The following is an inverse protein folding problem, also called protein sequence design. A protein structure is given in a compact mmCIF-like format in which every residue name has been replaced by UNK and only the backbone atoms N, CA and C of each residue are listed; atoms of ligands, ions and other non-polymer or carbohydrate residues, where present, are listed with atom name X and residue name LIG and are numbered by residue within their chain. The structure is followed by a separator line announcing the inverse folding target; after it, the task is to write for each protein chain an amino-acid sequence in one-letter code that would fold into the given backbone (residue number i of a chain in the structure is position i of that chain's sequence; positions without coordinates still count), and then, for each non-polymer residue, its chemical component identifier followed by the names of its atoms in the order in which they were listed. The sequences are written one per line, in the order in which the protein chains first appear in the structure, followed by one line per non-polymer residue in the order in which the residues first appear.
data_IF_981104259040
#
_entry.id   IF_981104259040
#
_cell.length_a   1.000
_cell.length_b   1.000
_cell.length_c   1.000
_cell.angle_alpha   90.00
_cell.angle_beta   90.00
_cell.angle_gamma   90.00
#
_symmetry.space_group_name_H-M   'P 1'
#
loop_
_entity.id
_entity.type
_entity.pdbx_description
1 polymer ?
#
# COMPACT_ATOMS: atom_id res chain seq x y z
N UNK A 1 -12.03 17.75 -23.44
CA UNK A 1 -11.02 17.57 -22.75
C UNK A 1 -10.66 16.10 -22.12
N UNK A 2 -10.20 15.51 -23.15
CA UNK A 2 -10.21 13.66 -22.63
C UNK A 2 -9.21 13.84 -21.67
N UNK A 3 -9.33 13.64 -20.10
CA UNK A 3 -8.11 13.15 -19.38
C UNK A 3 -7.34 12.05 -19.67
N UNK A 4 -6.20 12.25 -20.40
CA UNK A 4 -5.01 11.25 -20.49
C UNK A 4 -5.46 10.23 -19.20
N UNK A 5 -5.50 9.09 -19.19
CA UNK A 5 -5.38 8.51 -17.68
C UNK A 5 -3.82 7.98 -17.64
N UNK A 6 -3.37 8.72 -17.15
CA UNK A 6 -1.69 8.90 -16.52
C UNK A 6 -1.68 7.18 -16.21
N UNK A 7 -1.49 6.53 -17.67
CA UNK A 7 -0.98 4.88 -17.72
C UNK A 7 0.52 4.60 -16.66
N UNK A 8 -0.06 4.15 -15.60
CA UNK A 8 1.17 3.35 -14.38
C UNK A 8 1.71 2.05 -15.40
N UNK A 9 2.89 2.17 -15.71
CA UNK A 9 3.38 1.01 -16.27
C UNK A 9 3.86 -0.27 -15.37
N UNK A 10 3.90 0.38 -13.93
CA UNK A 10 3.94 -0.69 -12.87
C UNK A 10 2.92 -0.27 -11.85
N UNK A 11 2.62 -1.48 -11.18
CA UNK A 11 2.21 -1.08 -9.80
C UNK A 11 3.14 -1.90 -8.61
N UNK A 12 3.86 -0.94 -8.06
CA UNK A 12 4.10 -1.70 -6.85
C UNK A 12 3.44 -2.14 -5.60
N UNK A 13 2.97 -3.02 -4.94
CA UNK A 13 2.15 -3.99 -3.94
C UNK A 13 3.40 -3.83 -3.14
N UNK A 14 3.22 -3.37 -1.48
CA UNK A 14 3.59 -3.14 -0.25
C UNK A 14 2.65 -4.07 0.64
N UNK A 15 2.52 -4.95 0.78
CA UNK A 15 1.90 -6.06 2.36
C UNK A 15 1.77 -4.74 3.48
N UNK A 16 1.14 -4.80 4.42
CA UNK A 16 1.51 -3.80 5.61
C UNK A 16 0.13 -4.42 6.38
N UNK A 17 0.51 -4.05 7.58
CA UNK A 17 -0.84 -4.18 9.32
C UNK A 17 -1.48 -2.57 9.35
N UNK A 18 -2.23 -2.99 9.62
CA UNK A 18 -3.05 -1.81 9.79
C UNK A 18 -1.98 -0.74 11.07
N UNK A 19 -1.81 -1.67 12.09
CA UNK A 19 -0.36 -0.68 12.69
C UNK A 19 1.00 -0.31 12.54
N UNK A 20 1.28 -0.83 11.34
CA UNK A 20 2.69 -0.68 11.06
C UNK A 20 2.59 0.83 10.30
N UNK A 21 1.97 1.92 10.49
CA UNK A 21 1.87 3.19 10.02
C UNK A 21 3.14 3.61 9.87
N UNK A 22 3.86 3.51 10.57
CA UNK A 22 5.26 4.68 10.80
C UNK A 22 6.39 3.55 9.01
N UNK A 23 5.99 2.20 9.26
CA UNK A 23 7.08 1.89 8.11
C UNK A 23 6.23 1.96 6.94
N UNK A 24 5.17 1.99 6.78
CA UNK A 24 4.17 2.96 5.54
C UNK A 24 5.01 4.21 5.20
N UNK A 25 5.09 5.12 6.63
CA UNK A 25 5.85 6.30 5.88
C UNK A 25 6.83 6.77 5.84
N UNK A 26 8.36 5.30 6.57
CA UNK A 26 9.12 5.30 6.19
C UNK A 26 8.98 5.28 4.46
N UNK A 27 8.80 4.46 4.11
CA UNK A 27 8.21 3.85 2.50
C UNK A 27 8.07 5.28 1.91
N UNK A 28 7.35 5.71 2.24
CA UNK A 28 6.86 7.22 1.37
C UNK A 28 7.65 7.81 1.27
N UNK A 29 8.50 8.18 2.29
CA UNK A 29 9.33 9.37 2.46
C UNK A 29 10.83 9.16 1.85
N UNK A 30 11.54 7.31 1.60
CA UNK A 30 12.18 6.80 1.17
C UNK A 30 11.92 6.53 -0.72
N UNK A 31 11.97 5.12 -1.16
CA UNK A 31 11.79 4.81 -2.31
C UNK A 31 10.19 5.05 -3.06
N UNK A 32 9.50 5.18 -2.53
CA UNK A 32 8.18 5.76 -3.45
C UNK A 32 7.72 7.13 -2.88
N UNK A 33 8.61 7.69 -2.73
CA UNK A 33 9.16 9.58 -2.68
C UNK A 33 8.52 10.22 -3.58
N UNK A 34 8.08 10.77 -4.17
CA UNK A 34 7.78 11.27 -5.63
C UNK A 34 9.17 12.34 -5.39
N UNK A 35 9.51 12.62 -4.46
CA UNK A 35 11.15 13.55 -3.92
C UNK A 35 12.36 13.39 -4.55
N UNK A 36 12.39 11.41 -4.37
CA UNK A 36 13.79 10.57 -3.85
C UNK A 36 13.46 9.61 -5.41
N UNK A 37 12.27 9.19 -6.27
CA UNK A 37 12.47 8.22 -7.17
C UNK A 37 11.52 9.21 -8.14
N UNK A 38 12.17 9.21 -9.20
CA UNK A 38 11.86 9.51 -10.62
C UNK A 38 11.05 8.67 -11.34
N UNK A 39 11.09 7.35 -11.40
CA UNK A 39 9.69 6.77 -12.00
C UNK A 39 8.44 7.01 -11.09
N UNK A 40 8.66 7.26 -9.63
CA UNK A 40 7.04 7.63 -8.52
C UNK A 40 6.98 8.61 -9.76
N UNK A 41 7.73 9.85 -9.10
CA UNK A 41 7.50 11.38 -9.71
C UNK A 41 7.23 11.18 -11.17
N UNK A 42 7.32 10.44 -12.13
CA UNK A 42 6.77 10.69 -13.76
C UNK A 42 5.38 9.58 -13.49
N UNK A 43 5.28 9.13 -12.38
CA UNK A 43 3.91 7.86 -12.85
C UNK A 43 4.18 6.37 -13.43
N UNK A 44 5.35 6.25 -13.43
CA UNK A 44 5.55 4.96 -14.15
C UNK A 44 5.20 3.84 -13.27
N UNK A 45 5.96 4.09 -12.10
CA UNK A 45 5.94 3.23 -10.67
C UNK A 45 4.33 3.94 -9.70
N UNK A 46 3.40 3.52 -10.00
CA UNK A 46 2.35 3.21 -8.70
C UNK A 46 2.41 2.36 -7.49
N UNK A 47 2.26 3.30 -5.97
CA UNK A 47 3.09 2.08 -4.98
C UNK A 47 1.12 2.53 -4.48
N UNK A 48 0.72 0.97 -4.08
CA UNK A 48 -0.05 0.77 -3.03
C UNK A 48 0.38 0.12 -1.83
N UNK A 49 -0.19 0.42 -0.74
CA UNK A 49 -0.15 -0.23 0.63
C UNK A 49 -1.78 -1.39 0.49
N UNK A 50 -1.47 -2.85 0.83
CA UNK A 50 -2.19 -3.56 0.71
C UNK A 50 -2.51 -4.41 2.36
N UNK A 51 -3.82 -3.57 3.12
CA UNK A 51 -3.71 -4.07 4.47
C UNK A 51 -5.18 -5.58 5.24
N UNK A 52 -5.07 -5.55 5.74
CA UNK A 52 -5.87 -6.81 6.39
C UNK A 52 -7.06 -6.02 7.07
N UNK A 53 -8.11 -5.92 7.16
CA UNK A 53 -9.36 -5.28 7.87
C UNK A 53 -8.82 -5.22 8.92
N UNK A 54 -9.08 -4.43 9.67
CA UNK A 54 -8.74 -3.33 10.87
C UNK A 54 -9.20 -4.32 12.21
N UNK A 55 -9.08 -4.55 13.46
CA UNK A 55 -9.74 -5.49 14.55
C UNK A 55 -10.65 -5.06 15.37
N UNK A 56 -10.53 -3.59 15.05
CA UNK A 56 -10.57 -2.48 16.20
C UNK A 56 -10.92 -1.21 15.92
N UNK A 57 -12.17 -0.69 16.47
CA UNK A 57 -12.59 0.89 15.87
C UNK A 57 -11.87 1.79 15.81
N UNK A 58 -10.46 1.95 16.51
CA UNK A 58 -9.47 2.94 16.82
C UNK A 58 -8.68 2.84 15.35
N UNK A 59 -8.66 1.44 15.27
CA UNK A 59 -7.82 0.76 13.95
C UNK A 59 -8.66 1.44 12.80
N UNK A 60 -9.41 1.45 12.14
CA UNK A 60 -10.53 1.90 11.48
C UNK A 60 -10.12 3.18 11.31
N UNK A 61 -10.64 4.17 12.56
CA UNK A 61 -10.76 5.61 12.29
C UNK A 61 -8.99 6.02 12.05
N UNK A 62 -8.25 5.72 12.47
CA UNK A 62 -6.48 5.90 12.39
C UNK A 62 -6.37 5.53 10.39
N UNK A 63 -6.92 4.64 9.98
CA UNK A 63 -6.74 3.96 8.53
C UNK A 63 -7.57 5.03 7.85
N UNK A 64 -8.76 5.44 8.43
CA UNK A 64 -9.46 6.13 7.23
C UNK A 64 -9.17 7.67 6.95
N UNK A 65 -8.31 8.22 8.15
CA UNK A 65 -7.39 9.56 8.16
C UNK A 65 -6.76 9.20 7.00
N UNK A 66 -5.65 8.24 6.96
CA UNK A 66 -4.71 7.88 6.73
C UNK A 66 -5.10 7.96 4.91
N UNK A 67 -6.09 7.17 4.46
CA UNK A 67 -6.35 6.89 3.36
C UNK A 67 -7.09 7.84 2.83
N UNK A 68 -7.57 9.11 3.65
CA UNK A 68 -8.21 10.17 3.17
C UNK A 68 -7.12 11.35 2.95
N UNK A 69 -5.60 10.89 3.20
CA UNK A 69 -4.30 11.84 3.71
C UNK A 69 -3.92 11.52 2.04
N UNK A 70 -3.65 9.86 1.98
CA UNK A 70 -2.52 9.52 1.48
C UNK A 70 -2.81 8.68 0.04
N UNK A 71 -4.17 8.46 -0.26
CA UNK A 71 -5.07 7.26 -0.79
C UNK A 71 -4.58 6.17 -1.65
N UNK A 72 -3.67 5.70 -0.60
CA UNK A 72 -2.81 4.67 -1.46
C UNK A 72 -2.86 3.29 -0.61
N UNK A 73 -3.61 3.03 0.47
CA UNK A 73 -4.22 2.15 0.83
C UNK A 73 -5.22 1.00 0.25
N UNK A 74 -5.16 -0.10 0.17
CA UNK A 74 -6.10 -1.01 -0.20
C UNK A 74 -6.49 -2.55 0.91
N UNK A 75 -7.64 -1.85 1.23
CA UNK A 75 -7.95 -3.07 2.79
C UNK A 75 -8.57 -3.78 1.84
N UNK A 76 -8.33 -5.33 2.29
CA UNK A 76 -8.89 -6.48 2.30
C UNK A 76 -9.51 -7.22 3.22
N UNK A 77 -10.51 -7.67 3.30
CA UNK A 77 -11.71 -8.56 4.17
C UNK A 77 -10.44 -9.67 4.55
N UNK A 78 -9.76 -9.75 4.40
CA UNK A 78 -9.04 -10.96 4.70
C UNK A 78 -8.17 -10.70 5.97
N UNK A 79 -8.94 -11.32 6.76
CA UNK A 79 -8.02 -11.39 8.58
C UNK A 79 -6.91 -12.31 8.50
N UNK A 80 -5.88 -11.47 8.91
CA UNK A 80 -4.46 -11.40 9.04
C UNK A 80 -4.24 -12.81 10.02
N UNK A 81 -4.75 -14.32 9.86
CA UNK A 81 -3.98 -15.35 10.10
C UNK A 81 -2.84 -15.59 9.08
N UNK A 82 -1.58 -16.13 9.88
CA UNK A 82 -0.54 -16.48 9.44
C UNK A 82 -0.64 -17.35 8.30
N UNK A 83 -1.55 -17.72 7.80
CA UNK A 83 -1.49 -18.81 6.86
C UNK A 83 -1.39 -17.66 5.39
N UNK A 84 -1.42 -16.62 5.44
CA UNK A 84 -1.12 -15.53 4.32
C UNK A 84 0.51 -16.03 4.43
N UNK A 85 1.25 -15.97 5.23
CA UNK A 85 2.66 -16.39 4.60
C UNK A 85 3.42 -17.68 4.01
N UNK A 86 2.33 -18.43 4.15
CA UNK A 86 2.61 -19.88 3.46
C UNK A 86 2.28 -19.87 2.45
N UNK A 87 1.17 -18.80 1.85
CA UNK A 87 1.58 -18.90 0.02
C UNK A 87 2.51 -18.10 -0.47
N UNK A 88 3.11 -17.43 0.25
CA UNK A 88 4.41 -16.63 -0.18
C UNK A 88 5.74 -17.55 -0.89
N UNK A 89 5.23 -18.56 0.51
CA UNK A 89 6.67 -19.63 0.18
C UNK A 89 6.89 -20.39 -0.77
N UNK A 90 5.18 -20.97 -1.29
CA UNK A 90 5.15 -21.98 -2.14
C UNK A 90 4.97 -21.31 -3.32
N UNK A 91 5.89 -20.96 -4.19
CA UNK A 91 6.06 -20.95 -5.38
C UNK A 91 7.66 -21.58 -5.57
N UNK A 92 8.04 -22.72 -5.48
CA UNK A 92 9.63 -22.96 -5.95
C UNK A 92 9.35 -24.38 -5.51
N UNK A 93 9.24 -25.63 -6.62
CA UNK A 93 8.48 -27.05 -6.55
C UNK A 93 8.14 -27.13 -8.48
#
# INVERSE_FOLDING_TARGET
MELERQRADYIALVLSRVNNYENRRAIRETWASRKRSQAVKNGTVVVFFILSSPKFHYELEELVEEQRVFNDLIVTDVIESYRNLLLKARKNG
#
